data_IF_650647068887
#
_entry.id   IF_650647068887
#
_cell.length_a   1.000
_cell.length_b   1.000
_cell.length_c   1.000
_cell.angle_alpha   90.00
_cell.angle_beta   90.00
_cell.angle_gamma   90.00
#
_symmetry.space_group_name_H-M   'P 1'
#
loop_
_entity.id
_entity.type
_entity.pdbx_description
1 polymer ?
#
# COMPACT_ATOMS: atom_id res chain seq x y z
N UNK A 1 -45.97 28.96 -59.43
CA UNK A 1 -45.95 27.81 -58.81
C UNK A 1 -44.78 27.75 -58.02
N UNK A 2 -44.65 28.83 -57.01
CA UNK A 2 -43.66 28.75 -55.97
C UNK A 2 -44.16 27.26 -54.92
N UNK A 3 -43.16 26.46 -54.80
CA UNK A 3 -42.58 25.42 -54.53
C UNK A 3 -42.24 25.93 -52.61
N UNK A 4 -43.06 26.76 -52.09
CA UNK A 4 -42.86 26.64 -50.18
C UNK A 4 -42.13 24.68 -49.84
N UNK A 5 -41.25 24.99 -49.54
CA UNK A 5 -40.58 23.62 -48.69
C UNK A 5 -40.85 23.78 -47.09
N UNK A 6 -41.80 23.53 -46.62
CA UNK A 6 -42.61 22.83 -45.30
C UNK A 6 -41.05 22.84 -44.85
N UNK A 7 -40.79 23.13 -44.32
CA UNK A 7 -39.39 23.33 -42.91
C UNK A 7 -40.32 22.94 -41.66
N UNK A 8 -40.66 21.65 -41.43
CA UNK A 8 -41.04 21.22 -40.33
C UNK A 8 -40.15 21.61 -39.19
N UNK A 9 -40.17 22.33 -38.44
CA UNK A 9 -39.89 22.30 -36.86
C UNK A 9 -39.16 20.98 -36.13
N UNK A 10 -37.74 21.03 -36.11
CA UNK A 10 -36.96 19.68 -35.81
C UNK A 10 -37.35 19.98 -33.88
N UNK A 11 -38.40 19.19 -33.24
CA UNK A 11 -38.51 19.06 -32.33
C UNK A 11 -37.58 19.40 -31.27
N UNK A 12 -38.28 20.76 -30.38
CA UNK A 12 -36.87 21.24 -28.96
C UNK A 12 -37.26 20.29 -28.28
N UNK A 13 -35.52 19.18 -28.61
CA UNK A 13 -35.39 18.27 -27.32
C UNK A 13 -34.69 19.02 -26.14
N UNK A 14 -35.43 19.11 -25.04
CA UNK A 14 -34.74 19.88 -23.59
C UNK A 14 -32.91 19.32 -23.90
N UNK A 15 -31.95 19.83 -23.83
CA UNK A 15 -30.85 19.62 -23.36
C UNK A 15 -30.66 18.21 -21.71
N UNK A 16 -30.11 16.96 -22.23
CA UNK A 16 -29.62 16.07 -21.34
C UNK A 16 -29.20 17.34 -19.73
N UNK A 17 -29.87 17.20 -18.78
CA UNK A 17 -29.29 17.89 -17.14
C UNK A 17 -27.96 17.58 -16.30
N UNK A 18 -27.75 16.31 -16.57
CA UNK A 18 -26.89 15.60 -16.29
C UNK A 18 -25.48 16.34 -16.74
N UNK A 19 -24.43 16.10 -15.59
CA UNK A 19 -22.81 16.36 -16.17
C UNK A 19 -21.88 15.10 -16.59
N UNK A 20 -21.77 14.76 -17.35
CA UNK A 20 -20.63 13.54 -17.90
C UNK A 20 -19.43 13.79 -17.85
N UNK A 21 -18.41 13.30 -17.31
CA UNK A 21 -16.78 13.09 -17.73
C UNK A 21 -16.76 12.16 -18.83
N UNK A 22 -15.67 12.96 -19.73
CA UNK A 22 -15.40 12.55 -20.83
C UNK A 22 -14.39 10.88 -21.01
N UNK A 23 -14.39 9.93 -21.68
CA UNK A 23 -12.99 9.20 -21.80
C UNK A 23 -11.93 10.19 -21.23
N UNK A 24 -11.25 10.99 -22.21
CA UNK A 24 -9.98 11.73 -21.94
C UNK A 24 -10.38 12.52 -20.23
N UNK A 25 -11.08 13.29 -20.13
CA UNK A 25 -11.12 13.66 -18.50
C UNK A 25 -10.88 12.57 -17.29
N UNK A 26 -11.40 11.18 -17.84
CA UNK A 26 -11.34 9.48 -16.89
C UNK A 26 -10.20 9.58 -16.71
N UNK A 27 -9.25 9.72 -17.93
CA UNK A 27 -7.78 8.84 -18.78
C UNK A 27 -7.30 9.83 -17.68
N UNK A 28 -7.09 10.80 -17.90
CA UNK A 28 -6.47 12.25 -17.19
C UNK A 28 -6.43 11.98 -15.40
N UNK A 29 -7.86 11.90 -15.25
CA UNK A 29 -8.11 11.46 -13.92
C UNK A 29 -7.21 10.33 -13.15
N UNK A 30 -7.44 9.47 -13.89
CA UNK A 30 -6.35 8.30 -13.34
C UNK A 30 -5.35 7.93 -13.75
N UNK A 31 -4.49 9.18 -14.69
CA UNK A 31 -3.32 9.35 -14.55
C UNK A 31 -2.57 9.89 -12.93
N UNK A 32 -3.46 10.78 -12.17
CA UNK A 32 -3.24 11.44 -11.40
C UNK A 32 -3.27 10.47 -10.34
N UNK A 33 -4.73 10.24 -10.04
CA UNK A 33 -5.04 9.37 -8.60
C UNK A 33 -5.11 7.68 -9.01
N UNK A 34 -4.36 7.18 -9.59
CA UNK A 34 -4.58 5.66 -10.58
C UNK A 34 -6.12 5.16 -11.05
N UNK A 35 -6.17 3.61 -10.22
CA UNK A 35 -6.99 2.63 -10.59
C UNK A 35 -8.74 3.24 -10.29
N UNK A 36 -8.49 3.76 -8.69
CA UNK A 36 -9.55 4.17 -7.81
C UNK A 36 -9.80 5.41 -8.32
N UNK A 37 -9.34 6.54 -9.05
CA UNK A 37 -9.74 7.39 -9.63
C UNK A 37 -10.52 7.29 -10.63
N UNK A 38 -10.15 6.48 -11.68
CA UNK A 38 -10.70 5.99 -12.98
C UNK A 38 -12.04 5.74 -12.82
N UNK A 39 -12.11 4.26 -11.42
CA UNK A 39 -13.41 3.84 -11.49
C UNK A 39 -14.50 4.72 -10.78
N UNK A 40 -13.71 5.70 -9.81
CA UNK A 40 -14.87 6.71 -9.22
C UNK A 40 -15.44 7.46 -10.11
N UNK A 41 -14.64 8.37 -11.40
CA UNK A 41 -15.05 8.87 -12.03
C UNK A 41 -15.83 8.20 -13.23
N UNK A 42 -15.81 7.38 -13.38
CA UNK A 42 -16.45 6.36 -13.73
C UNK A 42 -17.75 5.77 -13.89
N UNK A 43 -17.60 5.75 -12.28
CA UNK A 43 -19.19 5.00 -11.18
C UNK A 43 -19.82 6.45 -11.33
N UNK A 44 -19.66 7.66 -10.90
CA UNK A 44 -19.61 9.08 -10.94
C UNK A 44 -20.87 9.33 -12.25
N UNK A 45 -19.90 8.80 -13.70
CA UNK A 45 -20.96 9.03 -15.17
C UNK A 45 -22.27 8.05 -14.98
N UNK A 46 -21.81 6.57 -14.38
CA UNK A 46 -22.92 5.63 -14.38
C UNK A 46 -23.87 6.37 -13.26
N UNK A 47 -23.78 6.77 -11.93
CA UNK A 47 -24.70 7.56 -11.28
C UNK A 47 -25.67 8.76 -11.80
N UNK A 48 -25.04 9.44 -12.43
CA UNK A 48 -25.65 10.60 -13.38
C UNK A 48 -26.06 9.91 -14.23
N UNK A 49 -26.42 8.53 -14.93
CA UNK A 49 -26.98 8.21 -15.78
C UNK A 49 -28.26 7.26 -15.42
N UNK A 50 -28.27 6.96 -14.23
CA UNK A 50 -29.31 6.52 -13.45
C UNK A 50 -29.04 5.42 -13.13
N UNK A 51 -27.90 4.07 -13.29
CA UNK A 51 -27.53 3.37 -13.64
C UNK A 51 -26.60 2.50 -12.15
N UNK A 52 -27.96 2.83 -11.57
CA UNK A 52 -27.15 2.22 -9.99
C UNK A 52 -26.44 1.18 -9.82
N UNK A 53 -26.55 0.09 -10.57
CA UNK A 53 -26.28 -0.87 -10.62
C UNK A 53 -24.99 -0.95 -10.76
N UNK A 54 -24.39 -0.69 -12.40
CA UNK A 54 -23.26 -0.36 -12.75
C UNK A 54 -22.58 0.57 -12.04
N UNK A 55 -22.68 1.26 -11.62
CA UNK A 55 -22.38 2.18 -10.64
C UNK A 55 -21.34 1.85 -9.45
N UNK A 56 -22.32 0.84 -8.67
CA UNK A 56 -21.97 -0.09 -7.60
C UNK A 56 -20.91 -0.66 -7.84
N UNK A 57 -21.16 -1.92 -8.72
CA UNK A 57 -20.31 -3.04 -9.52
C UNK A 57 -18.96 -2.23 -9.90
N UNK A 58 -18.94 -0.70 -10.30
CA UNK A 58 -17.55 0.15 -10.93
C UNK A 58 -16.77 0.42 -9.83
N UNK A 59 -17.75 0.53 -8.65
CA UNK A 59 -16.78 0.88 -7.44
C UNK A 59 -16.20 -0.27 -6.72
N UNK A 60 -16.76 -1.45 -6.82
CA UNK A 60 -15.81 -2.79 -6.15
C UNK A 60 -15.31 -3.09 -6.86
N UNK A 61 -15.59 -2.94 -7.98
CA UNK A 61 -13.92 -3.12 -9.37
C UNK A 61 -13.28 -2.55 -9.07
N UNK A 62 -13.42 -1.11 -8.83
CA UNK A 62 -12.22 0.19 -8.37
C UNK A 62 -11.66 -0.37 -7.58
N UNK A 63 -12.06 -0.96 -5.85
CA UNK A 63 -11.21 -1.04 -5.05
C UNK A 63 -10.09 -2.34 -5.24
N UNK A 64 -11.31 -3.70 -5.60
CA UNK A 64 -10.61 -4.83 -6.15
C UNK A 64 -9.04 -4.20 -6.59
N UNK A 65 -9.31 -3.61 -8.43
CA UNK A 65 -8.23 -3.31 -9.32
C UNK A 65 -7.15 -2.47 -8.63
N UNK A 66 -7.43 -1.74 -7.48
CA UNK A 66 -6.41 -1.19 -6.57
C UNK A 66 -5.79 -1.81 -5.89
N UNK A 67 -6.11 -2.66 -4.92
CA UNK A 67 -5.58 -3.67 -4.38
C UNK A 67 -4.58 -4.55 -5.10
N UNK A 68 -5.15 -4.80 -6.29
CA UNK A 68 -4.40 -6.07 -7.39
C UNK A 68 -3.37 -5.11 -7.88
N UNK A 69 -3.57 -4.32 -8.09
CA UNK A 69 -1.98 -3.28 -8.97
C UNK A 69 -1.18 -3.62 -8.13
N UNK A 70 -1.35 -2.66 -6.59
CA UNK A 70 -0.47 -2.96 -5.51
C UNK A 70 0.44 -4.20 -4.94
N UNK A 71 -0.64 -5.18 -5.18
CA UNK A 71 0.11 -6.25 -4.96
C UNK A 71 0.83 -6.73 -6.32
N UNK A 72 0.51 -6.94 -7.90
CA UNK A 72 1.42 -6.90 -9.10
C UNK A 72 2.36 -5.63 -8.67
N UNK A 73 2.00 -4.81 -8.32
CA UNK A 73 3.70 -4.06 -8.44
C UNK A 73 4.60 -4.09 -7.30
N UNK A 74 4.13 -5.02 -6.04
CA UNK A 74 4.89 -5.56 -5.34
C UNK A 74 6.06 -6.99 -5.81
N UNK A 75 5.29 -7.33 -6.68
CA UNK A 75 5.81 -8.77 -6.97
C UNK A 75 7.03 -8.60 -7.86
N UNK A 76 7.48 -7.31 -8.20
CA UNK A 76 8.05 -6.53 -9.39
C UNK A 76 9.42 -6.81 -8.35
N UNK A 77 10.64 -7.09 -9.27
CA UNK A 77 11.71 -6.75 -8.83
C UNK A 77 12.41 -5.64 -8.73
N UNK A 78 13.04 -4.77 -7.76
CA UNK A 78 13.59 -3.46 -7.55
C UNK A 78 14.10 -2.70 -8.41
N UNK A 79 15.34 -4.02 -8.88
CA UNK A 79 16.18 -3.15 -10.40
C UNK A 79 15.16 -3.68 -11.21
N UNK A 80 14.35 -4.05 -11.60
CA UNK A 80 13.42 -3.91 -12.72
C UNK A 80 12.17 -2.13 -12.70
N UNK A 81 11.99 -2.16 -11.40
CA UNK A 81 11.17 -0.99 -11.04
C UNK A 81 12.03 0.50 -11.16
N UNK A 82 12.94 0.22 -10.32
CA UNK A 82 13.99 1.43 -10.51
C UNK A 82 14.27 1.90 -12.50
N UNK A 83 14.14 0.88 -13.13
CA UNK A 83 13.91 1.48 -14.80
C UNK A 83 13.06 2.35 -15.71
N UNK A 84 11.70 1.45 -14.58
CA UNK A 84 10.72 2.41 -15.23
C UNK A 84 10.21 3.63 -14.98
N UNK A 85 10.25 4.81 -15.77
CA UNK A 85 9.72 6.17 -14.89
C UNK A 85 8.82 6.24 -14.37
N UNK A 86 8.43 7.26 -13.30
CA UNK A 86 7.43 7.29 -12.66
C UNK A 86 6.05 7.48 -13.46
N UNK A 87 6.19 8.64 -14.58
CA UNK A 87 5.51 8.79 -15.23
C UNK A 87 4.65 7.99 -15.93
N UNK A 88 5.50 6.92 -16.18
CA UNK A 88 4.94 5.76 -17.33
C UNK A 88 4.08 4.57 -16.57
N UNK A 89 3.56 4.66 -15.19
CA UNK A 89 2.63 4.29 -14.40
C UNK A 89 1.32 4.89 -14.54
N UNK A 90 1.13 6.13 -14.49
CA UNK A 90 0.23 7.24 -14.55
C UNK A 90 -0.30 6.93 -16.27
N UNK A 91 0.72 7.23 -17.13
CA UNK A 91 0.72 6.93 -18.50
C UNK A 91 -0.15 5.73 -18.73
N UNK A 92 0.02 4.65 -18.67
CA UNK A 92 -0.55 3.12 -18.74
C UNK A 92 -2.03 3.12 -17.81
N UNK A 93 -1.68 3.61 -16.69
CA UNK A 93 -3.05 3.79 -15.46
C UNK A 93 -4.14 4.64 -16.51
N UNK A 94 -3.76 5.74 -16.81
CA UNK A 94 -4.87 6.47 -17.95
C UNK A 94 -4.99 6.20 -19.15
N UNK A 95 -4.03 5.42 -19.57
CA UNK A 95 -4.50 4.82 -21.04
C UNK A 95 -5.82 3.77 -20.84
N UNK A 96 -4.92 2.87 -19.82
CA UNK A 96 -6.61 2.07 -19.73
C UNK A 96 -7.49 2.41 -19.74
N UNK A 97 -7.91 3.11 -18.34
CA UNK A 97 -8.89 4.00 -18.27
C UNK A 97 -9.96 4.34 -19.10
N UNK A 98 -9.25 5.15 -20.29
CA UNK A 98 -9.27 6.08 -21.45
C UNK A 98 -10.03 4.99 -21.71
N UNK A 99 -9.40 3.76 -22.84
CA UNK A 99 -9.88 3.06 -23.36
C UNK A 99 -11.27 1.60 -22.95
N UNK A 100 -11.14 1.74 -21.15
CA UNK A 100 -12.33 0.95 -20.67
C UNK A 100 -13.68 1.94 -20.53
N UNK A 101 -13.59 3.05 -20.45
CA UNK A 101 -14.44 4.31 -20.59
C UNK A 101 -15.32 4.15 -22.10
N UNK A 102 -14.05 4.62 -22.76
CA UNK A 102 -15.03 4.47 -24.48
C UNK A 102 -15.17 3.11 -24.79
N UNK A 103 -14.99 1.94 -24.11
CA UNK A 103 -15.76 0.68 -24.23
C UNK A 103 -17.30 0.64 -23.53
N UNK A 104 -16.99 1.09 -22.35
CA UNK A 104 -17.91 0.87 -21.62
C UNK A 104 -19.04 1.76 -21.69
N UNK A 105 -18.73 3.26 -21.93
CA UNK A 105 -19.65 4.41 -21.75
C UNK A 105 -19.20 5.26 -23.17
N UNK A 106 -18.81 4.69 -23.91
CA UNK A 106 -18.77 5.79 -25.39
C UNK A 106 -19.70 6.13 -26.30
N UNK A 107 -20.47 5.47 -26.40
CA UNK A 107 -22.05 5.02 -26.90
C UNK A 107 -23.01 6.19 -26.17
N UNK A 108 -22.96 5.83 -25.06
CA UNK A 108 -23.63 6.65 -24.20
C UNK A 108 -23.00 8.16 -24.22
N UNK A 109 -22.29 8.34 -23.92
CA UNK A 109 -21.61 9.86 -23.55
C UNK A 109 -21.66 10.70 -25.18
N UNK A 110 -21.44 10.04 -26.22
CA UNK A 110 -21.68 10.47 -27.45
C UNK A 110 -23.28 11.09 -27.49
N UNK A 111 -23.87 10.10 -27.57
CA UNK A 111 -25.19 10.04 -27.39
C UNK A 111 -25.52 11.40 -26.54
N UNK A 112 -24.95 11.67 -25.09
CA UNK A 112 -25.32 12.64 -24.68
C UNK A 112 -25.01 14.11 -24.72
N UNK A 113 -23.57 14.06 -25.47
CA UNK A 113 -23.00 15.38 -25.81
C UNK A 113 -23.56 15.27 -27.47
N UNK A 114 -24.32 14.85 -28.42
CA UNK A 114 -24.98 14.82 -29.49
C UNK A 114 -25.89 15.57 -29.27
N UNK A 115 -27.22 15.31 -27.77
CA UNK A 115 -27.88 16.22 -27.41
C UNK A 115 -27.47 17.00 -26.95
N UNK A 116 -26.77 18.08 -26.89
CA UNK A 116 -26.20 19.28 -26.18
C UNK A 116 -25.96 19.00 -24.66
N UNK A 117 -25.84 17.41 -24.46
CA UNK A 117 -25.36 17.79 -22.62
C UNK A 117 -24.08 18.29 -22.59
N UNK A 118 -23.92 18.26 -21.06
CA UNK A 118 -22.49 19.26 -20.43
C UNK A 118 -21.45 18.32 -20.13
N UNK A 119 -20.55 18.69 -20.33
CA UNK A 119 -19.10 18.38 -20.07
C UNK A 119 -19.32 18.91 -17.98
N UNK A 120 -18.53 17.29 -17.26
CA UNK A 120 -18.10 17.70 -16.15
C UNK A 120 -16.89 18.90 -16.32
N UNK A 121 -16.77 19.69 -14.96
CA UNK A 121 -15.73 20.52 -15.28
C UNK A 121 -14.04 19.68 -14.86
N UNK A 122 -13.11 20.49 -15.19
CA UNK A 122 -11.85 20.33 -15.03
C UNK A 122 -11.36 19.95 -13.69
N UNK A 123 -11.82 20.83 -13.04
CA UNK A 123 -12.15 21.23 -11.16
C UNK A 123 -12.57 19.50 -10.46
N UNK A 124 -13.50 19.15 -10.96
CA UNK A 124 -14.45 18.52 -10.64
C UNK A 124 -13.34 17.03 -10.97
N UNK A 125 -12.90 17.05 -11.74
CA UNK A 125 -11.64 15.87 -12.00
C UNK A 125 -10.45 15.92 -11.30
N UNK A 126 -9.94 17.13 -10.95
CA UNK A 126 -8.82 16.69 -10.25
C UNK A 126 -9.80 16.63 -8.99
N UNK A 127 -10.73 17.30 -8.55
CA UNK A 127 -11.15 16.99 -7.01
C UNK A 127 -11.05 15.87 -6.65
N UNK A 128 -12.05 14.64 -7.34
CA UNK A 128 -12.31 13.70 -7.64
C UNK A 128 -11.20 12.79 -7.44
N UNK A 129 -10.30 12.46 -8.36
CA UNK A 129 -8.84 12.11 -8.48
C UNK A 129 -7.76 12.16 -7.97
N UNK A 130 -7.97 13.48 -6.74
CA UNK A 130 -6.79 14.03 -5.88
C UNK A 130 -7.59 13.02 -3.93
N UNK A 131 -9.08 13.13 -4.29
CA UNK A 131 -9.31 12.33 -3.21
C UNK A 131 -9.24 10.77 -3.16
N UNK A 132 -9.38 10.20 -4.12
CA UNK A 132 -9.12 8.83 -4.85
C UNK A 132 -7.74 8.47 -4.35
N UNK A 133 -6.87 9.45 -4.65
CA UNK A 133 -5.19 9.45 -4.36
C UNK A 133 -4.78 9.77 -2.64
N UNK A 134 -6.07 10.50 -2.00
CA UNK A 134 -5.72 10.69 -0.78
C UNK A 134 -5.98 8.54 -0.22
N UNK A 135 -7.56 8.68 -0.38
CA UNK A 135 -7.78 7.43 0.16
C UNK A 135 -7.11 6.02 -0.66
N UNK A 136 -6.30 6.21 -1.48
CA UNK A 136 -5.32 5.07 -1.58
C UNK A 136 -4.14 4.80 -0.51
N UNK A 137 -3.66 6.48 -0.39
CA UNK A 137 -2.85 6.45 0.38
C UNK A 137 -2.81 5.71 1.97
N UNK A 138 -3.99 6.71 2.17
CA UNK A 138 -4.47 5.78 3.87
C UNK A 138 -5.00 4.55 3.72
N UNK A 139 -5.80 3.56 2.75
CA UNK A 139 -5.13 2.23 2.19
C UNK A 139 -4.23 1.75 2.33
N UNK A 140 -3.06 2.35 1.59
CA UNK A 140 -1.62 1.38 1.88
C UNK A 140 -1.12 2.02 3.03
N UNK A 141 -1.26 2.76 3.76
CA UNK A 141 -0.72 2.93 5.29
C UNK A 141 -1.43 2.20 6.07
N UNK A 142 -2.56 1.76 5.76
CA UNK A 142 -3.38 1.28 6.77
C UNK A 142 -2.92 -0.21 7.14
N UNK A 143 -2.97 -0.79 5.50
CA UNK A 143 -2.11 -2.36 5.50
C UNK A 143 -0.67 -2.17 5.68
N UNK A 144 0.37 -1.48 5.76
CA UNK A 144 1.27 -1.37 5.30
C UNK A 144 2.13 -1.13 6.93
N UNK A 145 1.70 -0.20 7.41
CA UNK A 145 2.21 0.31 8.66
C UNK A 145 2.40 -0.94 9.98
N UNK A 146 1.56 -1.50 10.14
CA UNK A 146 1.22 -3.32 11.04
C UNK A 146 2.53 -3.81 10.61
N UNK A 147 2.83 -3.74 9.24
CA UNK A 147 4.05 -4.66 8.97
C UNK A 147 5.63 -3.88 9.31
N UNK A 148 5.86 -2.45 9.47
CA UNK A 148 6.89 -1.74 9.32
C UNK A 148 7.85 -2.50 10.99
N UNK A 149 9.01 -2.12 10.80
CA UNK A 149 9.86 -2.61 12.35
C UNK A 149 9.43 -2.10 13.67
N UNK A 150 9.36 -2.07 14.50
CA UNK A 150 8.85 -0.80 15.47
C UNK A 150 9.93 -0.11 15.49
N UNK A 151 8.87 1.26 15.98
CA UNK A 151 9.32 2.57 16.24
C UNK A 151 10.82 2.93 16.94
N UNK A 152 10.80 1.86 17.90
CA UNK A 152 11.42 2.50 18.88
C UNK A 152 13.01 2.13 18.94
N UNK A 153 13.34 0.77 17.21
CA UNK A 153 14.45 0.52 17.24
C UNK A 153 15.64 1.53 17.03
N UNK A 154 16.37 2.65 18.38
CA UNK A 154 17.26 3.94 17.42
C UNK A 154 18.21 3.58 17.96
N UNK A 155 19.23 3.63 17.03
CA UNK A 155 20.81 3.37 16.75
C UNK A 155 21.54 3.03 15.95
N UNK A 156 22.80 2.72 15.41
CA UNK A 156 23.39 2.42 14.25
C UNK A 156 23.06 1.06 14.21
N UNK A 157 23.00 0.59 12.83
CA UNK A 157 22.49 -0.87 12.17
C UNK A 157 23.02 -1.09 11.94
N UNK A 158 23.44 -2.66 11.65
CA UNK A 158 24.08 -3.93 11.11
C UNK A 158 23.65 -3.94 10.51
N UNK A 159 23.72 -4.41 9.25
CA UNK A 159 22.64 -5.05 7.98
C UNK A 159 23.61 -6.52 7.41
N UNK A 160 23.97 -7.14 7.95
CA UNK A 160 24.56 -8.36 7.12
C UNK A 160 23.61 -9.73 7.83
N UNK A 161 23.03 -10.12 6.19
CA UNK A 161 21.84 -11.29 6.33
C UNK A 161 21.54 -11.50 4.88
N UNK A 162 20.49 -12.13 4.87
CA UNK A 162 19.09 -12.35 3.44
C UNK A 162 18.15 -11.32 3.70
N UNK A 163 18.10 -10.86 2.99
CA UNK A 163 17.12 -9.87 2.28
C UNK A 163 17.07 -8.28 3.55
N UNK A 164 18.33 -8.31 3.98
CA UNK A 164 19.02 -7.09 4.70
C UNK A 164 18.47 -6.93 5.75
N UNK A 165 18.31 -8.24 6.74
CA UNK A 165 17.96 -8.47 8.31
C UNK A 165 19.20 -7.22 9.09
N UNK A 166 18.63 -6.48 9.56
CA UNK A 166 18.47 -5.50 10.81
C UNK A 166 19.15 -5.90 12.13
N UNK A 167 20.71 -5.68 12.63
CA UNK A 167 20.14 -5.64 14.21
C UNK A 167 21.10 -3.74 14.32
N UNK A 168 19.92 -3.86 15.37
CA UNK A 168 20.02 -2.26 15.88
C UNK A 168 20.71 -2.74 17.21
N UNK A 169 21.75 -1.92 17.06
CA UNK A 169 22.96 -2.14 18.73
C UNK A 169 23.70 -1.40 19.40
N UNK A 170 23.46 -0.94 20.37
CA UNK A 170 23.93 -0.21 21.33
C UNK A 170 25.44 0.39 21.03
N UNK A 171 25.70 2.02 20.97
CA UNK A 171 27.14 2.49 20.78
C UNK A 171 27.89 1.52 21.62
N UNK A 172 27.89 0.96 23.06
CA UNK A 172 28.36 0.10 23.91
C UNK A 172 28.44 -1.46 23.54
N UNK A 173 28.14 -1.23 22.43
CA UNK A 173 28.13 -2.88 21.48
C UNK A 173 29.14 -2.60 20.65
N UNK A 174 30.36 -4.01 21.26
CA UNK A 174 31.32 -4.21 20.25
C UNK A 174 30.90 -4.34 18.70
N UNK A 175 30.79 -4.07 17.53
CA UNK A 175 31.12 -4.33 16.38
C UNK A 175 30.78 -5.96 16.17
N UNK A 176 31.79 -6.95 16.52
CA UNK A 176 32.30 -8.25 16.16
C UNK A 176 31.27 -9.35 17.08
N UNK A 177 30.66 -8.42 18.29
CA UNK A 177 29.43 -8.81 19.18
C UNK A 177 28.51 -9.00 18.00
N UNK A 178 27.98 -7.89 17.54
CA UNK A 178 26.73 -8.06 16.69
C UNK A 178 27.05 -8.77 14.82
N UNK A 179 28.44 -8.79 14.61
CA UNK A 179 28.29 -9.68 13.36
C UNK A 179 28.03 -11.43 14.34
N UNK A 180 28.84 -11.74 15.09
CA UNK A 180 28.74 -13.10 15.99
C UNK A 180 26.93 -13.44 15.89
N UNK A 181 26.59 -12.24 16.33
CA UNK A 181 24.90 -12.64 16.80
C UNK A 181 24.31 -12.87 15.50
N UNK A 182 24.43 -11.96 14.12
CA UNK A 182 23.93 -11.97 13.18
C UNK A 182 23.75 -13.11 12.65
N UNK A 183 25.14 -13.73 12.69
CA UNK A 183 25.60 -15.17 12.06
C UNK A 183 24.94 -16.24 12.62
N UNK A 184 25.08 -16.06 13.79
CA UNK A 184 24.18 -17.25 14.45
C UNK A 184 22.52 -17.25 14.59
N UNK A 185 22.12 -15.84 14.13
CA UNK A 185 20.66 -15.69 13.75
C UNK A 185 20.09 -16.14 12.64
N UNK A 186 21.18 -16.14 11.34
CA UNK A 186 21.12 -16.77 10.13
C UNK A 186 21.40 -18.67 10.45
N UNK A 187 22.61 -18.63 10.74
CA UNK A 187 22.46 -20.56 11.10
C UNK A 187 21.41 -20.83 12.01
N UNK A 188 20.59 -20.42 12.26
CA UNK A 188 19.39 -20.93 13.32
C UNK A 188 18.12 -20.86 12.55
N UNK A 189 18.56 -20.26 11.23
CA UNK A 189 17.28 -19.92 10.09
C UNK A 189 16.40 -18.83 11.08
N UNK A 190 16.53 -18.22 11.72
CA UNK A 190 15.64 -16.78 12.23
C UNK A 190 15.73 -15.35 11.56
N UNK A 191 16.98 -15.15 10.59
CA UNK A 191 17.23 -14.88 9.71
C UNK A 191 17.16 -15.34 8.39
N UNK A 192 15.92 -15.26 7.73
CA UNK A 192 15.67 -16.36 6.73
C UNK A 192 15.33 -15.37 5.30
N UNK A 193 14.99 -16.19 3.94
CA UNK A 193 14.86 -15.64 3.17
C UNK A 193 13.47 -15.11 2.72
N UNK A 194 12.83 -15.32 3.56
CA UNK A 194 11.29 -14.83 3.79
C UNK A 194 10.82 -13.34 4.08
N UNK A 195 10.98 -13.03 5.30
CA UNK A 195 11.05 -12.19 6.05
C UNK A 195 11.83 -11.50 6.75
N UNK A 196 11.68 -9.98 6.43
CA UNK A 196 13.08 -9.47 7.35
C UNK A 196 12.95 -9.27 9.02
N UNK A 197 13.39 -9.26 9.98
CA UNK A 197 12.75 -9.53 11.30
C UNK A 197 14.38 -8.31 11.84
N UNK A 198 13.65 -7.42 12.29
CA UNK A 198 14.72 -6.48 13.02
C UNK A 198 14.80 -7.05 14.84
N UNK A 199 15.99 -6.95 14.62
CA UNK A 199 16.29 -7.24 16.32
C UNK A 199 17.41 -6.46 16.81
N UNK A 200 16.92 -5.69 18.17
CA UNK A 200 17.95 -4.79 19.06
C UNK A 200 18.96 -5.52 20.37
N UNK A 201 20.08 -5.30 19.82
CA UNK A 201 20.67 -5.47 21.22
C UNK A 201 21.82 -4.52 22.12
N UNK A 202 21.35 -4.33 23.28
CA UNK A 202 21.63 -3.48 24.17
C UNK A 202 22.82 -4.05 25.15
N UNK A 203 23.80 -3.34 25.60
CA UNK A 203 24.22 -3.65 26.84
C UNK A 203 24.05 -2.69 28.26
N UNK A 204 23.90 -3.46 29.10
CA UNK A 204 23.21 -2.88 29.82
C UNK A 204 24.38 -3.82 30.91
N UNK A 205 24.84 -2.54 31.93
CA UNK A 205 26.01 -2.79 32.90
C UNK A 205 27.26 -3.96 32.27
N UNK A 206 26.73 -5.62 33.33
CA UNK A 206 27.38 -6.64 32.48
C UNK A 206 26.52 -7.40 32.06
N UNK A 207 25.10 -7.38 31.49
CA UNK A 207 24.59 -7.93 30.83
C UNK A 207 24.27 -7.54 29.32
N UNK A 208 23.56 -8.42 28.56
CA UNK A 208 22.76 -8.29 27.19
C UNK A 208 21.65 -8.47 26.57
N UNK A 209 20.44 -7.25 27.03
CA UNK A 209 19.43 -7.57 26.16
C UNK A 209 18.68 -7.21 24.87
N UNK A 210 18.53 -8.64 24.74
CA UNK A 210 18.20 -8.93 23.39
C UNK A 210 16.78 -8.40 23.45
N UNK A 211 16.34 -7.71 22.35
CA UNK A 211 14.72 -7.42 21.94
C UNK A 211 14.63 -7.53 20.67
N UNK A 212 13.55 -8.64 21.18
CA UNK A 212 12.85 -9.24 19.73
C UNK A 212 11.27 -9.49 19.52
N UNK A 213 11.36 -8.98 18.12
CA UNK A 213 9.30 -8.97 18.13
C UNK A 213 8.39 -10.08 18.02
N UNK A 214 7.34 -9.71 19.33
CA UNK A 214 6.65 -11.17 19.71
C UNK A 214 5.16 -10.72 19.90
N UNK A 215 4.36 -11.08 19.08
CA UNK A 215 2.86 -10.76 19.32
C UNK A 215 2.65 -11.06 20.96
N UNK A 216 1.55 -9.77 21.43
CA UNK A 216 1.58 -10.15 22.77
C UNK A 216 0.52 -11.09 23.86
N UNK A 217 -0.77 -11.18 22.62
CA UNK A 217 -1.25 -13.26 22.80
C UNK A 217 -0.42 -14.11 22.89
N UNK A 218 0.68 -14.25 22.73
CA UNK A 218 1.87 -15.49 22.69
C UNK A 218 2.90 -14.95 23.77
N UNK A 219 2.91 -13.89 24.62
CA UNK A 219 3.43 -13.56 26.29
C UNK A 219 3.39 -14.33 27.22
N UNK A 220 2.05 -15.29 27.41
CA UNK A 220 1.83 -15.90 28.51
C UNK A 220 1.62 -17.33 27.96
N UNK A 221 2.13 -17.34 26.95
CA UNK A 221 2.32 -19.22 25.98
C UNK A 221 3.23 -19.60 26.85
N UNK A 222 3.47 -21.03 27.49
CA UNK A 222 4.80 -21.42 27.88
C UNK A 222 5.55 -22.19 27.12
N UNK A 223 4.68 -22.18 25.96
CA UNK A 223 5.45 -23.01 24.85
C UNK A 223 6.15 -22.11 24.05
N UNK A 224 6.19 -21.02 23.65
CA UNK A 224 6.43 -19.60 23.29
C UNK A 224 7.80 -18.92 24.20
N UNK A 225 7.41 -18.94 25.41
CA UNK A 225 8.25 -18.72 26.77
C UNK A 225 9.74 -19.33 26.55
N UNK A 226 9.40 -20.88 26.33
CA UNK A 226 10.29 -22.14 26.56
C UNK A 226 11.35 -21.75 25.38
N UNK A 227 10.61 -21.33 24.11
CA UNK A 227 11.82 -21.41 23.23
C UNK A 227 12.47 -20.33 23.57
N UNK A 228 11.99 -18.81 24.04
CA UNK A 228 12.88 -17.61 23.78
C UNK A 228 14.04 -17.93 25.07
N UNK A 229 13.84 -19.00 26.03
CA UNK A 229 14.75 -19.23 27.25
C UNK A 229 15.87 -19.82 26.54
N UNK A 230 15.15 -21.20 25.73
CA UNK A 230 16.55 -21.61 25.52
C UNK A 230 17.12 -21.36 24.27
N UNK A 231 16.74 -20.40 23.47
CA UNK A 231 17.13 -19.22 22.31
C UNK A 231 18.46 -18.13 23.38
N UNK A 232 18.17 -17.62 24.39
CA UNK A 232 18.97 -17.05 25.29
C UNK A 232 19.77 -17.83 25.75
N UNK A 233 19.56 -19.08 26.37
CA UNK A 233 20.89 -19.42 26.80
C UNK A 233 22.00 -20.25 26.16
N UNK A 234 21.45 -20.33 24.52
CA UNK A 234 22.04 -21.43 23.68
C UNK A 234 23.17 -19.45 22.95
N UNK A 235 22.22 -18.63 23.07
CA UNK A 235 23.15 -17.06 22.65
C UNK A 235 24.11 -16.93 23.82
N UNK A 236 24.11 -16.89 25.22
CA UNK A 236 24.86 -16.90 26.22
C UNK A 236 26.27 -17.40 26.22
N UNK A 237 25.82 -18.89 25.88
CA UNK A 237 26.75 -20.16 25.69
C UNK A 237 27.69 -19.61 24.71
N UNK A 238 27.19 -19.72 23.64
CA UNK A 238 27.83 -20.39 22.06
C UNK A 238 28.11 -18.88 21.58
N UNK A 239 27.75 -17.94 21.75
CA UNK A 239 27.72 -16.38 20.92
C UNK A 239 28.11 -15.19 22.10
N UNK A 240 27.39 -14.80 22.84
CA UNK A 240 27.93 -13.56 24.03
C UNK A 240 28.61 -13.36 24.94
N UNK A 241 28.78 -14.75 25.38
CA UNK A 241 29.99 -15.39 26.93
C UNK A 241 29.52 -14.37 28.15
N UNK A 242 28.26 -13.87 27.68
CA UNK A 242 27.37 -12.88 29.06
C UNK A 242 26.18 -13.24 29.07
N UNK A 243 25.50 -12.64 30.14
CA UNK A 243 24.44 -13.32 30.45
C UNK A 243 23.38 -12.30 29.76
N UNK A 244 22.64 -13.04 29.17
CA UNK A 244 21.36 -12.47 28.22
C UNK A 244 20.03 -12.38 28.92
N UNK A 245 19.07 -11.04 28.65
CA UNK A 245 17.92 -11.28 28.87
C UNK A 245 16.78 -10.90 27.93
N UNK A 246 16.50 -11.73 27.52
CA UNK A 246 15.23 -11.84 26.58
C UNK A 246 14.04 -10.37 26.46
N UNK A 247 13.80 -9.54 25.60
CA UNK A 247 12.63 -8.36 25.79
C UNK A 247 11.93 -8.63 24.65
N UNK A 248 11.02 -9.03 24.97
CA UNK A 248 9.87 -9.28 23.67
C UNK A 248 9.51 -7.83 24.11
N UNK A 249 9.47 -7.69 22.31
CA UNK A 249 8.75 -6.48 22.32
C UNK A 249 7.39 -6.56 21.17
N UNK A 250 6.45 -5.97 21.39
CA UNK A 250 5.10 -6.03 20.60
C UNK A 250 4.54 -4.08 20.59
N UNK A 251 4.50 -4.01 19.09
CA UNK A 251 3.71 -2.55 18.94
C UNK A 251 2.68 -2.76 18.27
N UNK A 252 1.79 -1.40 18.83
CA UNK A 252 0.56 -1.05 18.00
C UNK A 252 0.04 -0.37 18.01
N UNK A 253 -0.90 0.48 17.56
CA UNK A 253 -1.29 1.75 17.33
C UNK A 253 -0.95 2.39 18.57
N UNK A 254 -1.28 2.35 19.86
CA UNK A 254 -1.38 2.87 21.07
C UNK A 254 0.01 2.82 21.58
N UNK A 255 0.82 2.16 21.23
CA UNK A 255 2.63 2.62 21.68
C UNK A 255 3.17 0.75 21.46
N UNK A 256 4.24 1.11 22.13
CA UNK A 256 5.52 -0.37 22.03
C UNK A 256 5.10 -0.57 23.44
N UNK A 257 4.67 -2.05 23.83
CA UNK A 257 4.55 -2.94 24.38
C UNK A 257 5.83 -3.88 24.90
N UNK A 258 6.72 -3.94 26.43
CA UNK A 258 7.86 -5.07 26.52
C UNK A 258 7.77 -5.91 27.52
N UNK A 259 7.92 -7.09 27.63
CA UNK A 259 7.89 -7.90 28.83
C UNK A 259 9.20 -8.37 28.52
N UNK A 260 10.18 -7.87 29.71
CA UNK A 260 11.41 -8.79 30.23
C UNK A 260 11.32 -10.66 30.83
N UNK A 261 11.54 -11.26 29.71
CA UNK A 261 11.65 -13.03 30.57
C UNK A 261 13.35 -12.82 31.36
N UNK A 262 12.64 -12.99 32.10
CA UNK A 262 13.48 -13.87 33.88
C UNK A 262 13.83 -15.29 33.28
#
# INVERSE_FOLDING_TARGET
>A
MSNEASSSPIPDVEPPSAKLFTAKAIGIGAFIGGPLAATTLLGLNFSQLGRKKQRNQTYLLGLGLTLSYFWLVSEIPQSVLDKIPTAAWGGLTGLIAYLLTENLQGELLRTHFAKLGQKASGWAVAGWSTLSLVVTLALILFLYVPMLTPFEFEKPVYSDGLLGNEIYHGENVETETVKALGQYLVDIEYFDSEYSVPVQIRLEEEKYELYLSCLRDRWEDPATLSIFRNFAADIEADVLNKPVTIVLVDEDFNGVYRKRLN
#
